data_IF_619708672448
#
_entry.id   IF_619708672448
#
_cell.length_a   1.000
_cell.length_b   1.000
_cell.length_c   1.000
_cell.angle_alpha   90.00
_cell.angle_beta   90.00
_cell.angle_gamma   90.00
#
_symmetry.space_group_name_H-M   'P 1'
#
loop_
_entity.id
_entity.type
_entity.pdbx_description
1 polymer ?
#
# COMPACT_ATOMS: atom_id res chain seq x y z
N UNK A 1 19.64 -12.00 -18.47
CA UNK A 1 20.59 -11.40 -17.79
C UNK A 1 21.68 -12.01 -16.75
N UNK A 2 22.70 -12.41 -17.52
CA UNK A 2 23.55 -13.12 -16.60
C UNK A 2 24.45 -12.37 -15.40
N UNK A 3 23.51 -12.66 -14.48
CA UNK A 3 23.96 -11.07 -12.96
C UNK A 3 24.58 -12.36 -11.87
N UNK A 4 25.99 -12.07 -11.96
CA UNK A 4 27.05 -12.76 -11.72
C UNK A 4 27.58 -12.76 -10.00
N UNK A 5 25.92 -12.37 -9.35
CA UNK A 5 25.40 -12.13 -7.84
C UNK A 5 23.91 -12.33 -7.65
N UNK A 6 23.76 -12.78 -6.52
CA UNK A 6 22.32 -12.95 -6.01
C UNK A 6 21.60 -11.11 -6.39
N UNK A 7 20.82 -11.21 -6.89
CA UNK A 7 20.05 -10.21 -7.25
C UNK A 7 19.90 -8.88 -6.20
N UNK A 8 19.70 -9.24 -5.13
CA UNK A 8 19.62 -8.39 -3.75
C UNK A 8 21.11 -7.66 -3.78
N UNK A 9 21.93 -8.81 -3.76
CA UNK A 9 23.29 -8.47 -3.48
C UNK A 9 24.25 -7.26 -4.52
N UNK A 10 23.07 -7.63 -5.93
CA UNK A 10 23.51 -6.77 -6.84
C UNK A 10 23.13 -4.95 -6.56
N UNK A 11 21.62 -5.54 -6.92
CA UNK A 11 20.67 -4.01 -6.45
C UNK A 11 21.32 -3.19 -4.97
N UNK A 12 21.78 -3.80 -4.12
CA UNK A 12 22.22 -3.31 -2.85
C UNK A 12 23.46 -2.19 -3.46
N UNK A 13 24.90 -3.19 -4.15
CA UNK A 13 25.86 -1.97 -4.89
C UNK A 13 25.46 -1.26 -6.28
N UNK A 14 24.58 -1.43 -7.03
CA UNK A 14 24.66 -0.73 -8.07
C UNK A 14 23.27 -0.26 -8.31
N UNK A 15 22.19 -0.45 -7.77
CA UNK A 15 20.69 -0.41 -7.88
C UNK A 15 20.46 1.36 -7.39
N UNK A 16 19.40 1.76 -8.19
CA UNK A 16 19.06 3.09 -7.72
C UNK A 16 16.94 2.87 -7.30
N UNK A 17 17.04 3.74 -6.15
CA UNK A 17 15.37 3.94 -6.26
C UNK A 17 15.14 4.35 -7.61
N UNK A 18 13.56 3.93 -7.83
CA UNK A 18 12.87 4.42 -9.10
C UNK A 18 12.43 5.72 -8.48
N UNK A 19 12.77 6.47 -9.74
CA UNK A 19 12.20 8.13 -10.00
C UNK A 19 11.20 8.31 -10.70
N UNK A 20 10.43 9.06 -10.01
CA UNK A 20 9.65 9.61 -11.37
C UNK A 20 9.73 11.35 -11.76
N UNK A 21 9.10 11.41 -13.20
CA UNK A 21 9.55 12.17 -13.84
C UNK A 21 9.25 13.84 -13.21
N UNK A 22 8.45 13.67 -12.47
CA UNK A 22 7.79 14.87 -11.51
C UNK A 22 8.46 15.12 -9.89
N UNK A 23 9.72 14.26 -10.13
CA UNK A 23 10.43 14.24 -8.88
C UNK A 23 11.38 14.89 -9.13
N UNK A 24 11.50 16.67 -8.77
CA UNK A 24 12.30 17.39 -9.37
C UNK A 24 13.86 17.22 -8.65
N UNK A 25 14.36 16.61 -7.97
CA UNK A 25 15.93 16.11 -7.96
C UNK A 25 15.91 14.47 -7.38
N UNK A 26 16.82 13.98 -7.24
CA UNK A 26 17.41 12.29 -7.06
C UNK A 26 17.36 12.86 -5.83
N UNK A 27 16.50 11.87 -5.17
CA UNK A 27 17.03 11.43 -3.32
C UNK A 27 17.95 10.11 -3.07
N UNK A 28 19.02 10.37 -1.72
CA UNK A 28 19.17 9.19 -1.11
C UNK A 28 18.35 7.91 -0.84
N UNK A 29 18.92 6.84 -1.40
CA UNK A 29 18.27 5.26 -0.71
C UNK A 29 17.17 5.41 0.69
N UNK A 30 17.95 5.90 1.45
CA UNK A 30 17.56 6.68 2.96
C UNK A 30 15.95 7.13 2.97
N UNK A 31 16.04 8.10 1.86
CA UNK A 31 14.56 8.61 2.04
C UNK A 31 13.50 7.70 1.20
N UNK A 32 13.61 6.84 0.48
CA UNK A 32 12.37 5.96 0.29
C UNK A 32 12.58 5.10 1.21
N UNK A 33 13.41 4.74 2.36
CA UNK A 33 12.98 3.65 3.13
C UNK A 33 12.13 4.08 4.37
N UNK A 34 10.82 3.89 4.65
CA UNK A 34 9.92 4.09 6.03
C UNK A 34 9.95 2.82 6.80
N UNK A 35 9.47 4.05 7.84
CA UNK A 35 9.40 2.68 9.08
C UNK A 35 9.06 1.33 9.27
N UNK A 36 8.31 1.14 8.08
CA UNK A 36 7.50 0.01 7.79
C UNK A 36 8.45 -0.98 6.96
N UNK A 37 9.90 -0.78 6.12
CA UNK A 37 10.78 -1.44 5.50
C UNK A 37 11.73 -1.94 5.87
N UNK A 38 11.28 -3.47 6.12
CA UNK A 38 11.53 -4.74 6.65
C UNK A 38 12.24 -6.09 5.63
N UNK A 39 11.69 -6.33 5.08
CA UNK A 39 11.40 -7.17 4.22
C UNK A 39 12.20 -6.54 3.14
N UNK A 40 13.27 -6.98 2.39
CA UNK A 40 13.81 -7.33 1.02
C UNK A 40 12.48 -8.07 -0.34
N UNK A 41 12.65 -6.80 -1.17
CA UNK A 41 12.09 -8.04 -2.52
C UNK A 41 10.88 -6.62 -3.23
N UNK A 42 10.38 -5.27 -2.82
CA UNK A 42 9.47 -4.82 -3.22
C UNK A 42 10.39 -3.42 -4.25
N UNK A 43 9.88 -3.30 -5.61
CA UNK A 43 10.65 -2.46 -6.24
C UNK A 43 10.05 -0.96 -5.69
N UNK A 44 9.41 -0.82 -5.74
CA UNK A 44 8.79 0.90 -4.91
C UNK A 44 8.69 0.62 -3.28
N UNK A 45 8.54 2.32 -3.21
CA UNK A 45 8.31 2.33 -1.84
C UNK A 45 7.26 2.26 -1.15
N UNK A 46 6.78 2.01 -0.01
CA UNK A 46 5.16 1.92 0.30
C UNK A 46 4.87 3.59 1.12
N UNK A 47 4.94 4.60 0.27
CA UNK A 47 4.46 5.93 0.17
C UNK A 47 4.32 6.55 1.31
N UNK A 48 2.89 5.46 1.32
CA UNK A 48 1.76 6.24 2.69
C UNK A 48 2.16 6.03 3.93
N UNK A 49 3.44 5.12 3.53
CA UNK A 49 3.74 5.18 5.46
C UNK A 49 4.96 6.12 5.61
N UNK A 50 5.15 6.93 4.30
CA UNK A 50 6.66 8.09 4.64
C UNK A 50 5.90 9.05 6.06
N UNK A 51 4.95 9.63 6.18
CA UNK A 51 4.25 10.17 7.71
C UNK A 51 4.10 9.62 8.83
N UNK A 52 5.01 8.45 8.95
CA UNK A 52 4.89 7.42 10.28
C UNK A 52 6.24 7.83 10.58
N UNK A 53 6.50 8.15 11.74
CA UNK A 53 7.58 7.76 12.51
C UNK A 53 7.49 6.94 13.51
N UNK A 54 9.14 6.81 14.47
CA UNK A 54 9.03 5.68 15.48
C UNK A 54 7.90 6.48 16.87
N UNK A 55 8.10 7.51 17.10
CA UNK A 55 7.80 8.45 17.92
C UNK A 55 6.04 8.44 17.89
N UNK A 56 5.68 8.78 16.81
CA UNK A 56 4.02 8.43 15.92
C UNK A 56 3.61 7.34 16.07
N UNK A 57 4.02 6.17 15.52
CA UNK A 57 3.70 4.55 16.03
C UNK A 57 3.66 4.72 17.71
N UNK A 58 4.83 4.78 18.59
CA UNK A 58 4.42 4.79 19.84
C UNK A 58 3.21 5.75 20.72
N UNK A 59 3.38 6.62 19.79
CA UNK A 59 2.12 7.51 20.12
C UNK A 59 0.98 6.57 20.19
N UNK A 60 0.28 6.13 18.94
CA UNK A 60 -0.63 5.43 18.68
C UNK A 60 -0.76 4.21 19.53
N UNK A 61 0.04 3.70 19.96
CA UNK A 61 -0.20 2.38 20.60
C UNK A 61 -0.77 3.05 21.87
N UNK A 62 0.28 4.12 22.54
CA UNK A 62 -0.47 4.49 23.96
C UNK A 62 -1.60 4.91 23.65
N UNK A 63 -2.16 5.73 22.97
CA UNK A 63 -3.90 6.00 22.32
C UNK A 63 -4.72 4.97 22.39
N UNK A 64 -4.01 3.16 23.04
CA UNK A 64 -4.66 2.06 21.98
C UNK A 64 -5.14 1.59 20.88
N UNK A 65 -4.64 2.42 19.94
CA UNK A 65 -4.07 2.02 18.65
C UNK A 65 -3.54 0.80 18.74
N UNK A 66 -4.39 -0.59 17.67
CA UNK A 66 -3.11 -1.76 17.23
C UNK A 66 -3.18 -1.15 16.13
N UNK A 67 -1.50 -1.97 15.94
CA UNK A 67 -0.83 -1.79 14.82
C UNK A 67 -0.39 -3.42 14.15
N UNK A 68 -0.86 -3.65 13.56
CA UNK A 68 -0.50 -5.05 12.68
C UNK A 68 0.33 -4.52 11.63
N UNK A 69 1.09 -5.68 11.54
CA UNK A 69 2.35 -5.70 9.90
C UNK A 69 1.57 -6.69 8.97
N UNK A 70 2.19 -6.78 7.73
CA UNK A 70 1.90 -7.72 6.59
C UNK A 70 3.01 -7.50 5.85
N UNK A 71 3.10 -8.11 4.62
CA UNK A 71 3.80 -8.15 3.64
C UNK A 71 3.41 -8.11 2.16
N UNK A 72 3.49 -7.29 1.49
CA UNK A 72 3.27 -7.18 -0.09
C UNK A 72 3.96 -6.67 -1.04
N UNK A 73 4.91 -7.12 -1.60
CA UNK A 73 6.39 -7.16 -2.43
C UNK A 73 5.50 -6.32 -3.92
N UNK A 74 5.37 -5.53 -4.27
CA UNK A 74 5.30 -4.87 -5.29
C UNK A 74 6.33 -4.89 -6.40
N UNK A 75 5.76 -4.83 -7.45
CA UNK A 75 6.60 -4.63 -8.84
C UNK A 75 7.10 -3.06 -9.21
N UNK A 76 7.54 -2.94 -10.46
CA UNK A 76 7.47 -2.04 -10.87
C UNK A 76 5.74 -1.77 -11.27
N UNK A 77 5.09 -0.75 -11.07
CA UNK A 77 3.88 -0.63 -11.86
C UNK A 77 3.80 0.83 -11.70
N UNK A 78 3.63 1.40 -12.81
CA UNK A 78 2.51 2.26 -13.33
C UNK A 78 2.42 1.32 -14.53
N UNK A 79 1.24 0.69 -14.29
CA UNK A 79 0.68 -0.52 -15.73
C UNK A 79 0.10 0.95 -16.40
N UNK A 80 0.32 0.90 -17.96
CA UNK A 80 -0.66 1.51 -18.64
C UNK A 80 -1.94 0.96 -18.48
N UNK A 81 -2.98 1.85 -19.09
CA UNK A 81 -4.49 1.22 -18.25
C UNK A 81 -5.00 0.30 -19.26
N UNK A 82 -3.84 -0.34 -20.03
CA UNK A 82 -4.32 -1.50 -21.02
C UNK A 82 -3.17 -3.05 -20.50
N UNK A 83 -2.32 -2.45 -19.29
CA UNK A 83 -1.83 -3.97 -18.57
C UNK A 83 -2.45 -4.07 -17.92
N UNK A 84 -2.71 -5.38 -17.93
CA UNK A 84 -2.86 -6.60 -16.60
C UNK A 84 -1.82 -6.17 -15.30
N UNK A 85 -2.09 -6.01 -14.16
CA UNK A 85 -1.74 -6.31 -13.29
C UNK A 85 -0.94 -7.56 -13.03
N UNK A 86 0.12 -7.25 -12.35
CA UNK A 86 1.23 -8.24 -12.53
C UNK A 86 0.64 -8.76 -10.91
N UNK A 87 1.18 -10.36 -10.64
CA UNK A 87 0.77 -11.11 -9.52
C UNK A 87 2.04 -10.52 -8.39
N UNK A 88 2.09 -9.77 -7.15
CA UNK A 88 2.61 -9.44 -6.42
C UNK A 88 2.54 -10.70 -5.19
N UNK A 89 3.64 -11.01 -4.70
CA UNK A 89 3.60 -11.58 -3.55
C UNK A 89 3.61 -11.10 -2.24
N UNK A 90 2.80 -11.66 -1.51
CA UNK A 90 2.09 -11.16 -0.32
C UNK A 90 2.24 -12.22 1.13
N UNK A 91 2.08 -11.48 2.43
CA UNK A 91 2.00 -12.23 3.44
C UNK A 91 1.56 -11.69 4.37
N UNK A 92 0.40 -12.51 5.21
CA UNK A 92 -0.79 -12.09 6.08
C UNK A 92 -0.52 -12.97 7.09
N UNK A 93 0.54 -12.58 8.37
CA UNK A 93 0.69 -13.26 9.36
C UNK A 93 -0.47 -13.90 10.27
N UNK A 94 -0.11 -14.84 10.98
CA UNK A 94 -1.23 -15.42 11.72
C UNK A 94 -2.07 -14.24 13.14
N UNK A 95 -0.70 -13.19 13.97
CA UNK A 95 -1.30 -12.36 14.35
C UNK A 95 -1.92 -11.22 13.95
N UNK A 96 -1.31 -11.30 12.68
CA UNK A 96 -2.23 -9.71 11.98
C UNK A 96 -3.54 -10.32 11.68
N UNK A 97 -4.18 -11.58 11.21
CA UNK A 97 -5.10 -11.84 11.28
C UNK A 97 -6.31 -12.04 12.09
N UNK A 98 -5.58 -12.64 13.15
CA UNK A 98 -6.08 -12.53 14.48
C UNK A 98 -6.71 -11.08 14.86
N UNK A 99 -5.66 -10.06 14.98
CA UNK A 99 -6.11 -8.65 15.60
C UNK A 99 -7.27 -7.98 13.93
N UNK A 100 -7.10 -8.53 13.35
CA UNK A 100 -8.34 -7.98 12.18
C UNK A 100 -9.60 -8.85 12.59
N UNK A 101 -9.63 -9.89 12.77
CA UNK A 101 -10.71 -10.32 13.08
C UNK A 101 -11.29 -9.90 14.22
N UNK A 102 -10.59 -9.50 15.29
CA UNK A 102 -10.61 -8.98 17.15
C UNK A 102 -11.57 -7.80 16.90
N UNK A 103 -10.58 -7.27 16.01
CA UNK A 103 -11.07 -5.67 15.77
C UNK A 103 -12.37 -5.54 15.72
N UNK A 104 -12.93 -6.44 13.69
CA UNK A 104 -14.50 -6.60 13.70
C UNK A 104 -15.12 -6.89 14.77
N UNK A 105 -15.22 -8.18 15.29
CA UNK A 105 -15.48 -8.39 16.55
C UNK A 105 -15.79 -7.42 17.69
N UNK A 106 -15.56 -6.53 17.68
CA UNK A 106 -15.50 -5.56 18.61
C UNK A 106 -16.47 -4.39 18.31
N UNK A 107 -16.70 -4.26 17.22
CA UNK A 107 -17.34 -3.56 16.19
C UNK A 107 -16.29 -2.11 16.34
N UNK A 108 -14.61 -2.64 15.87
CA UNK A 108 -13.47 -1.84 15.65
C UNK A 108 -13.28 -1.44 14.25
N UNK A 109 -12.72 -0.32 13.66
CA UNK A 109 -12.35 -0.21 12.27
C UNK A 109 -10.49 -0.42 12.26
N UNK A 110 -10.92 -0.82 10.58
CA UNK A 110 -9.56 -1.78 10.15
C UNK A 110 -9.24 -0.66 9.00
N UNK A 111 -8.29 0.08 9.17
CA UNK A 111 -7.36 1.49 8.49
C UNK A 111 -6.27 0.68 8.14
N UNK A 112 -6.23 0.56 6.98
CA UNK A 112 -5.37 -0.08 5.81
C UNK A 112 -3.98 1.37 5.52
N UNK A 113 -3.23 1.30 5.86
CA UNK A 113 -1.86 2.12 5.80
C UNK A 113 -1.47 1.94 3.96
N UNK A 114 -1.49 1.80 3.03
CA UNK A 114 -1.12 1.65 1.90
C UNK A 114 -2.23 0.85 0.96
N UNK A 115 -2.27 1.11 -0.40
CA UNK A 115 -3.10 0.45 -1.36
C UNK A 115 -3.00 -1.10 -1.21
N UNK A 116 -1.45 -0.92 -1.17
CA UNK A 116 -1.13 -2.39 -1.27
C UNK A 116 -1.61 -3.19 0.01
N UNK A 117 -1.65 -2.98 1.43
CA UNK A 117 -2.57 -3.49 2.40
C UNK A 117 -4.10 -3.97 2.34
N UNK A 118 -4.54 -3.23 1.16
CA UNK A 118 -5.76 -3.30 1.41
C UNK A 118 -5.82 -4.95 0.43
N UNK A 119 -4.74 -4.57 -0.74
CA UNK A 119 -4.75 -5.98 -1.44
C UNK A 119 -4.68 -7.22 -0.86
N UNK A 120 -3.90 -7.08 -0.30
CA UNK A 120 -2.89 -8.24 1.18
C UNK A 120 -4.26 -8.66 1.86
N UNK A 121 -4.95 -7.95 2.56
CA UNK A 121 -6.30 -8.42 3.40
C UNK A 121 -7.40 -9.26 2.71
N UNK A 122 -7.53 -8.23 1.22
CA UNK A 122 -8.76 -9.04 0.46
C UNK A 122 -8.77 -9.86 0.07
N UNK A 123 -6.81 -10.55 -0.79
CA UNK A 123 -6.34 -11.96 -0.56
C UNK A 123 -6.38 -13.10 0.23
N UNK A 124 -6.58 -12.31 1.20
CA UNK A 124 -6.88 -13.42 2.21
C UNK A 124 -7.75 -13.58 2.95
N UNK A 125 -8.95 -13.26 2.66
CA UNK A 125 -10.48 -13.74 2.75
C UNK A 125 -11.04 -15.22 2.75
N UNK A 126 -11.37 -15.77 3.71
CA UNK A 126 -12.16 -17.41 3.44
C UNK A 126 -13.65 -16.75 2.81
N UNK A 127 -13.86 -18.37 2.74
CA UNK A 127 -15.33 -18.32 1.70
C UNK A 127 -16.27 -17.37 3.12
N UNK A 128 -16.37 -17.88 4.11
CA UNK A 128 -16.88 -17.04 5.35
C UNK A 128 -16.65 -15.77 5.50
N UNK A 129 -15.89 -14.88 4.84
CA UNK A 129 -15.30 -13.71 4.92
C UNK A 129 -14.57 -12.99 6.26
N UNK A 130 -14.25 -14.11 7.22
CA UNK A 130 -12.76 -14.10 8.08
C UNK A 130 -11.78 -13.70 7.43
N UNK A 131 -10.66 -13.07 7.45
CA UNK A 131 -9.02 -12.56 7.31
C UNK A 131 -8.35 -14.13 8.07
N UNK A 132 -7.95 -14.58 6.91
CA UNK A 132 -7.01 -15.79 7.71
C UNK A 132 -5.44 -15.72 7.67
N UNK A 133 -4.92 -16.36 8.20
CA UNK A 133 -3.19 -16.50 7.85
C UNK A 133 -2.94 -16.91 6.40
N UNK A 134 -2.48 -16.15 5.43
CA UNK A 134 -2.40 -16.79 4.40
C UNK A 134 -1.04 -16.10 3.61
N UNK A 135 0.02 -16.46 2.49
CA UNK A 135 0.72 -16.08 1.61
C UNK A 135 0.75 -16.71 0.42
N UNK A 136 1.48 -16.01 -0.67
CA UNK A 136 1.29 -16.53 -2.11
C UNK A 136 1.22 -15.23 -2.64
N UNK A 137 1.01 -15.32 -4.04
CA UNK A 137 0.73 -14.14 -5.04
C UNK A 137 -0.70 -13.73 -5.36
N UNK A 138 -0.53 -12.30 -5.57
CA UNK A 138 -2.46 -12.04 -5.75
C UNK A 138 -2.06 -11.05 -7.31
N UNK A 139 -2.95 -11.19 -8.08
CA UNK A 139 -3.44 -10.88 -9.13
C UNK A 139 -4.93 -9.28 -8.92
N UNK A 140 -5.13 -9.95 -7.76
CA UNK A 140 -6.23 -8.92 -6.91
C UNK A 140 -6.20 -7.14 -7.48
N UNK A 141 -7.34 -7.18 -8.47
CA UNK A 141 -7.89 -5.81 -8.41
C UNK A 141 -8.92 -5.37 -7.74
N UNK A 142 -9.20 -4.46 -7.09
CA UNK A 142 -9.67 -3.61 -6.93
C UNK A 142 -10.56 -2.68 -7.01
N UNK A 143 -12.10 -2.89 -7.60
CA UNK A 143 -13.06 -2.14 -8.35
C UNK A 143 -14.36 -1.54 -7.48
N UNK A 144 -14.97 -0.62 -7.78
CA UNK A 144 -15.98 0.17 -7.15
C UNK A 144 -17.63 -1.32 -7.35
N UNK A 145 -17.32 -1.63 -8.27
CA UNK A 145 -18.05 -3.17 -8.07
C UNK A 145 -17.64 -4.55 -7.15
N UNK A 146 -16.62 -4.27 -7.02
CA UNK A 146 -15.88 -5.35 -5.68
C UNK A 146 -16.58 -4.99 -4.38
N UNK A 147 -17.31 -5.25 -3.37
CA UNK A 147 -17.28 -5.29 -2.15
C UNK A 147 -15.93 -5.35 -1.38
N UNK A 148 -15.52 -4.25 -0.72
CA UNK A 148 -14.66 -4.32 0.30
C UNK A 148 -15.37 -4.77 1.79
N UNK A 149 -14.20 -5.85 2.09
CA UNK A 149 -14.54 -7.13 3.09
C UNK A 149 -14.46 -6.43 4.75
N UNK A 150 -12.76 -6.20 4.37
CA UNK A 150 -11.91 -6.27 5.43
C UNK A 150 -11.62 -4.73 6.12
N UNK A 151 -11.58 -3.95 4.84
CA UNK A 151 -11.33 -2.54 5.13
C UNK A 151 -12.64 -1.55 5.13
N UNK A 152 -12.30 -1.05 6.39
CA UNK A 152 -13.12 -0.07 6.86
C UNK A 152 -12.50 1.68 6.78
N UNK A 153 -11.35 1.89 6.09
CA UNK A 153 -10.60 2.98 5.74
C UNK A 153 -8.87 2.78 5.22
N UNK A 154 -8.79 3.81 4.29
CA UNK A 154 -7.56 3.74 3.83
C UNK A 154 -6.68 5.18 4.15
N UNK A 155 -5.66 5.14 4.47
CA UNK A 155 -4.42 5.97 3.98
C UNK A 155 -3.74 5.91 3.50
N UNK A 156 -3.67 6.69 2.41
CA UNK A 156 -2.63 6.82 0.63
C UNK A 156 -2.29 7.69 0.43
N UNK A 157 -1.60 7.71 -0.34
CA UNK A 157 -1.10 9.20 -1.40
C UNK A 157 -2.00 9.79 -2.17
N UNK A 158 -1.83 10.42 -2.90
CA UNK A 158 -2.98 11.47 -4.22
C UNK A 158 -2.07 10.62 -5.86
N UNK A 159 -2.74 9.61 -5.78
CA UNK A 159 -2.18 8.93 -6.91
C UNK A 159 -2.85 9.49 -8.24
N UNK A 160 -1.98 9.57 -9.27
CA UNK A 160 -2.12 10.22 -10.49
C UNK A 160 -3.53 9.87 -11.34
N UNK A 161 -4.38 10.60 -12.17
CA UNK A 161 -5.25 10.13 -12.87
C UNK A 161 -5.11 8.60 -13.90
N UNK A 162 -6.30 8.68 -13.64
CA UNK A 162 -6.18 7.27 -14.82
C UNK A 162 -5.75 5.72 -13.88
N UNK A 163 -5.00 6.09 -12.51
CA UNK A 163 -4.34 4.86 -11.81
C UNK A 163 -5.39 3.48 -11.46
N UNK A 164 -5.03 2.26 -11.57
CA UNK A 164 -6.14 1.37 -11.17
C UNK A 164 -6.49 1.93 -9.92
N UNK A 165 -5.22 2.56 -8.82
CA UNK A 165 -5.62 2.87 -7.74
C UNK A 165 -7.00 3.59 -7.61
N UNK A 166 -7.21 4.26 -7.96
CA UNK A 166 -8.45 5.50 -7.90
C UNK A 166 -10.02 4.43 -8.12
N UNK A 167 -9.53 3.59 -8.77
CA UNK A 167 -10.93 2.54 -8.74
C UNK A 167 -10.66 1.88 -7.08
N UNK A 168 -9.80 1.85 -6.59
CA UNK A 168 -9.29 1.29 -5.00
C UNK A 168 -10.26 2.46 -4.07
N UNK A 169 -9.78 3.52 -4.35
CA UNK A 169 -10.69 4.68 -3.87
C UNK A 169 -12.00 4.66 -3.66
N UNK A 170 -12.61 4.65 -4.94
CA UNK A 170 -13.60 4.97 -4.88
C UNK A 170 -14.45 3.73 -4.76
N UNK A 171 -14.12 2.52 -4.87
CA UNK A 171 -14.61 1.26 -4.06
C UNK A 171 -14.66 1.13 -2.24
N UNK A 172 -13.80 1.96 -2.12
CA UNK A 172 -13.67 2.19 -0.56
C UNK A 172 -14.93 3.61 0.27
N UNK A 173 -14.47 4.71 -0.51
CA UNK A 173 -15.22 6.15 -0.30
C UNK A 173 -16.61 6.49 -1.08
N UNK A 174 -16.30 5.65 -2.27
CA UNK A 174 -17.66 6.55 -3.24
C UNK A 174 -16.94 7.21 -4.39
N UNK A 175 -17.48 7.58 -5.64
CA UNK A 175 -17.24 8.15 -6.94
C UNK A 175 -16.77 9.58 -6.90
N UNK A 176 -18.20 9.93 -5.95
CA UNK A 176 -18.35 11.19 -5.59
C UNK A 176 -17.20 11.85 -4.43
N UNK A 177 -17.04 11.45 -3.47
CA UNK A 177 -15.89 11.79 -2.65
C UNK A 177 -14.88 11.98 -2.74
N UNK A 178 -14.41 10.80 -3.68
CA UNK A 178 -12.97 11.13 -4.69
C UNK A 178 -13.13 11.75 -5.52
N UNK A 179 -14.13 12.25 -6.26
CA UNK A 179 -14.21 13.53 -7.60
C UNK A 179 -13.97 14.86 -6.82
N UNK A 180 -14.63 15.25 -5.63
CA UNK A 180 -14.24 16.39 -5.03
C UNK A 180 -13.15 16.37 -4.04
N UNK A 181 -12.51 15.51 -3.25
CA UNK A 181 -11.04 15.25 -3.11
C UNK A 181 -10.07 15.85 -3.57
N UNK A 182 -9.96 14.96 -5.36
CA UNK A 182 -9.07 15.56 -6.32
C UNK A 182 -9.46 16.78 -6.80
N UNK A 183 -10.64 17.40 -6.92
CA UNK A 183 -11.47 19.04 -7.65
C UNK A 183 -10.36 19.61 -6.55
N UNK A 184 -10.30 19.56 -5.69
CA UNK A 184 -9.53 20.24 -4.72
C UNK A 184 -8.38 20.38 -4.16
N UNK A 185 -8.04 19.53 -4.13
CA UNK A 185 -6.45 18.87 -4.96
C UNK A 185 -5.72 19.72 -5.68
N UNK A 186 -6.25 19.41 -7.03
CA UNK A 186 -6.07 20.23 -7.97
C UNK A 186 -6.14 21.50 -8.06
N UNK A 187 -7.38 22.02 -7.33
CA UNK A 187 -7.70 23.56 -7.50
C UNK A 187 -6.05 23.99 -6.27
N UNK A 188 -5.84 23.57 -5.09
CA UNK A 188 -4.84 23.81 -4.14
C UNK A 188 -3.48 23.32 -4.76
N UNK A 189 -2.94 22.87 -5.84
CA UNK A 189 -2.35 22.37 -6.76
C UNK A 189 -1.02 21.84 -5.64
N UNK A 190 -1.87 20.65 -4.65
CA UNK A 190 -1.17 19.82 -4.24
C UNK A 190 -0.47 18.59 -5.29
N UNK A 191 0.73 18.06 -4.89
CA UNK A 191 1.35 17.34 -5.82
C UNK A 191 1.27 15.75 -5.50
N UNK A 192 1.48 14.77 -6.77
CA UNK A 192 1.35 13.65 -6.67
C UNK A 192 2.27 12.91 -5.56
N UNK A 193 1.84 11.55 -5.21
CA UNK A 193 2.58 11.02 -4.13
C UNK A 193 4.06 10.53 -4.52
N UNK A 194 4.62 10.15 -3.48
CA UNK A 194 6.13 9.92 -3.46
C UNK A 194 6.90 11.50 -3.74
N UNK A 195 6.94 12.37 -2.40
CA UNK A 195 7.45 13.69 -1.98
C UNK A 195 7.05 14.55 -2.81
N UNK A 196 5.58 14.04 -3.05
CA UNK A 196 4.73 15.50 -3.54
C UNK A 196 3.83 15.95 -2.55
N UNK A 197 3.04 14.53 -2.09
CA UNK A 197 1.73 14.93 -1.47
C UNK A 197 1.91 15.10 0.37
#
# INVERSE_FOLDING_TARGET
LDIPLPPIEYLQRWGRPIAYDYIPKPFPLSAYQTVFARSAGSAEMPSAGRPFTRSLLACLRRSGVQLARLVLHTGVASLEQHEEPYEEWYEVPLRTAELVRATHARGGRVIAVGTTVVRALESSVDAAGNVIASRGWTDLVITPERRIRVVDGLLTGLHEPKATHLAMLEAIAGRNVIARAYAEALDREYLWHEFGD
#
